data_IF_796368502309
#
_entry.id   IF_796368502309
#
_cell.length_a   1.000
_cell.length_b   1.000
_cell.length_c   1.000
_cell.angle_alpha   90.00
_cell.angle_beta   90.00
_cell.angle_gamma   90.00
#
_symmetry.space_group_name_H-M   'P 1'
#
loop_
_entity.id
_entity.type
_entity.pdbx_description
1 polymer ?
#
# COMPACT_ATOMS: atom_id res chain seq x y z
N UNK A 1 -27.62 31.89 -17.85
CA UNK A 1 -27.90 31.14 -16.96
C UNK A 1 -26.41 30.39 -16.47
N UNK A 2 -25.80 30.89 -15.37
CA UNK A 2 -24.09 31.00 -15.76
C UNK A 2 -23.55 29.31 -14.45
N UNK A 3 -23.27 28.85 -14.92
CA UNK A 3 -23.27 27.36 -13.95
C UNK A 3 -22.49 27.90 -13.03
N UNK A 4 -22.33 27.56 -11.88
CA UNK A 4 -21.72 27.49 -10.60
C UNK A 4 -19.93 26.75 -10.66
N UNK A 5 -19.43 27.61 -10.45
CA UNK A 5 -18.41 26.98 -10.19
C UNK A 5 -17.90 25.88 -9.40
N UNK A 6 -17.25 24.52 -9.49
CA UNK A 6 -17.46 23.66 -8.29
C UNK A 6 -16.92 24.22 -7.23
N UNK A 7 -16.99 24.46 -6.50
CA UNK A 7 -16.32 24.53 -4.70
C UNK A 7 -15.38 24.07 -4.86
N UNK A 8 -14.11 24.37 -4.80
CA UNK A 8 -12.83 23.63 -4.48
C UNK A 8 -13.41 23.91 -3.09
N UNK A 9 -13.78 22.57 -2.40
CA UNK A 9 -13.80 22.12 -0.64
C UNK A 9 -12.44 21.83 -0.62
N UNK A 10 -11.62 22.63 0.59
CA UNK A 10 -10.44 21.96 0.82
C UNK A 10 -10.15 20.77 1.39
N UNK A 11 -10.36 19.78 0.61
CA UNK A 11 -10.36 18.13 1.47
C UNK A 11 -8.85 18.22 2.28
N UNK A 12 -9.07 17.91 3.51
CA UNK A 12 -7.93 17.51 3.75
C UNK A 12 -6.63 17.65 3.06
N UNK A 13 -5.74 17.80 3.04
CA UNK A 13 -3.90 17.51 2.73
C UNK A 13 -3.72 16.38 2.77
N UNK A 14 -4.06 15.61 3.27
CA UNK A 14 -3.78 13.84 3.81
C UNK A 14 -4.81 12.84 2.76
N UNK A 15 -6.11 13.33 2.91
CA UNK A 15 -7.26 12.84 2.12
C UNK A 15 -6.82 12.68 0.78
N UNK A 16 -6.38 14.11 0.26
CA UNK A 16 -6.06 14.09 -1.02
C UNK A 16 -4.62 13.44 -1.26
N UNK A 17 -3.50 13.21 -0.57
CA UNK A 17 -2.10 12.61 -0.65
C UNK A 17 -2.75 11.09 -0.78
N UNK A 18 -3.89 10.34 0.18
CA UNK A 18 -4.11 9.19 0.23
C UNK A 18 -4.96 8.35 -1.42
N UNK A 19 -5.85 9.70 -1.34
CA UNK A 19 -6.68 9.36 -2.97
C UNK A 19 -5.40 9.20 -4.16
N UNK A 20 -4.44 9.65 -4.39
CA UNK A 20 -3.30 9.73 -5.34
C UNK A 20 -2.54 7.87 -5.01
N UNK A 21 -1.85 7.73 -3.77
CA UNK A 21 -1.85 6.61 -3.38
C UNK A 21 -2.96 5.59 -3.83
N UNK A 22 -3.58 5.52 -3.12
CA UNK A 22 -5.04 4.68 -4.10
C UNK A 22 -5.40 4.26 -5.30
N UNK A 23 -5.44 5.76 -5.80
CA UNK A 23 -4.85 5.48 -7.65
C UNK A 23 -3.81 5.09 -8.07
N UNK A 24 -2.72 5.06 -7.36
CA UNK A 24 -1.57 4.22 -8.59
C UNK A 24 -1.80 3.02 -7.50
N UNK A 25 -2.21 2.10 -6.41
CA UNK A 25 -2.17 1.04 -6.04
C UNK A 25 -3.49 0.50 -7.19
N UNK A 26 -4.75 1.01 -7.41
CA UNK A 26 -5.68 0.26 -8.45
C UNK A 26 -5.07 0.31 -9.54
N UNK A 27 -4.23 1.36 -10.47
CA UNK A 27 -3.42 0.97 -11.24
C UNK A 27 -2.45 -0.11 -11.31
N UNK A 28 -1.52 -0.38 -10.62
CA UNK A 28 -0.71 -1.53 -10.61
C UNK A 28 -1.27 -2.89 -10.33
N UNK A 29 -2.58 -2.63 -9.19
CA UNK A 29 -2.89 -4.04 -9.05
C UNK A 29 -3.46 -4.66 -10.58
N UNK A 30 -4.30 -3.11 -11.47
CA UNK A 30 -4.75 -4.24 -12.43
C UNK A 30 -4.02 -3.77 -13.75
N UNK A 31 -3.08 -3.54 -14.02
CA UNK A 31 -2.11 -3.17 -15.37
C UNK A 31 -0.34 -3.05 -14.89
N UNK A 32 -0.47 -3.47 -13.80
CA UNK A 32 1.49 -3.86 -13.49
C UNK A 32 2.13 -2.38 -13.13
N UNK A 33 3.52 -2.16 -12.99
CA UNK A 33 3.89 -0.79 -12.20
C UNK A 33 4.13 -0.08 -13.34
N UNK A 34 4.51 -0.38 -14.75
CA UNK A 34 5.31 0.07 -15.96
C UNK A 34 3.76 1.25 -16.33
N UNK A 35 2.54 0.91 -16.02
CA UNK A 35 0.91 1.26 -16.39
C UNK A 35 0.99 2.70 -15.66
N UNK A 36 1.57 2.71 -14.33
CA UNK A 36 1.16 4.03 -13.24
C UNK A 36 2.04 5.13 -13.70
N UNK A 37 1.80 5.61 -14.77
CA UNK A 37 2.63 6.81 -14.92
C UNK A 37 1.69 8.21 -14.45
N UNK A 38 2.64 9.18 -14.36
CA UNK A 38 2.31 10.36 -13.25
C UNK A 38 0.95 10.92 -14.39
N UNK A 39 0.60 10.78 -15.83
CA UNK A 39 -1.02 10.84 -16.36
C UNK A 39 -1.83 10.25 -15.88
N UNK A 40 -1.37 8.81 -15.87
CA UNK A 40 -2.53 7.61 -15.96
C UNK A 40 -2.91 8.26 -14.39
N UNK A 41 -2.31 7.92 -13.27
CA UNK A 41 -2.44 7.81 -12.10
C UNK A 41 -3.66 9.33 -11.82
N UNK A 42 -2.81 10.76 -12.54
CA UNK A 42 -3.71 11.94 -12.35
C UNK A 42 -5.51 11.55 -13.36
N UNK A 43 -4.94 11.00 -13.94
CA UNK A 43 -6.60 10.46 -14.47
C UNK A 43 -7.53 9.43 -13.58
N UNK A 44 -7.05 8.61 -13.29
CA UNK A 44 -7.36 7.42 -12.45
C UNK A 44 -7.85 8.21 -10.72
N UNK A 45 -7.16 9.03 -10.70
CA UNK A 45 -7.52 10.23 -9.14
C UNK A 45 -8.54 11.43 -9.56
N UNK A 46 -8.72 11.45 -11.06
CA UNK A 46 -9.31 12.87 -11.29
C UNK A 46 -9.57 13.83 -11.18
N UNK A 47 -8.00 14.33 -11.49
CA UNK A 47 -7.14 15.46 -10.94
C UNK A 47 -5.54 16.08 -12.22
N UNK A 48 -5.37 17.16 -12.17
CA UNK A 48 -4.21 16.99 -13.18
C UNK A 48 -2.98 16.67 -12.54
N UNK A 49 -1.89 16.41 -13.14
CA UNK A 49 -0.92 16.03 -13.08
C UNK A 49 0.20 17.07 -12.53
N UNK A 50 0.18 18.37 -12.58
CA UNK A 50 0.60 19.16 -11.37
C UNK A 50 0.05 19.43 -9.83
N UNK A 51 -1.39 18.84 -9.68
CA UNK A 51 -1.73 18.52 -8.31
C UNK A 51 -0.74 17.20 -8.07
N UNK A 52 -0.36 16.03 -8.50
CA UNK A 52 0.80 14.97 -7.92
C UNK A 52 1.84 15.75 -7.69
N UNK A 53 2.38 16.72 -8.53
CA UNK A 53 4.09 17.36 -8.58
C UNK A 53 3.91 17.98 -7.21
N UNK A 54 2.33 18.69 -6.78
CA UNK A 54 2.65 19.22 -5.31
C UNK A 54 2.80 18.49 -4.54
N UNK A 55 2.42 17.20 -4.24
CA UNK A 55 2.74 15.99 -3.61
C UNK A 55 3.52 15.38 -3.15
N UNK A 56 4.23 14.75 -4.28
CA UNK A 56 5.12 13.84 -4.60
C UNK A 56 6.26 14.61 -6.13
N UNK A 57 7.47 14.90 -5.15
CA UNK A 57 8.73 15.47 -6.35
C UNK A 57 8.30 14.55 -7.56
N UNK A 58 8.77 13.87 -7.54
CA UNK A 58 9.04 12.37 -8.06
C UNK A 58 7.67 11.31 -8.23
N UNK A 59 7.56 10.59 -9.59
CA UNK A 59 6.51 9.65 -9.64
C UNK A 59 7.01 8.30 -8.97
N UNK A 60 8.46 8.19 -8.72
CA UNK A 60 9.17 7.32 -7.54
C UNK A 60 8.66 7.42 -6.26
N UNK A 61 8.42 8.78 -5.57
CA UNK A 61 8.53 9.12 -4.57
C UNK A 61 6.61 8.95 -4.35
N UNK A 62 5.66 9.16 -5.22
CA UNK A 62 4.35 8.39 -5.15
C UNK A 62 4.13 7.06 -5.06
N UNK A 63 5.32 6.24 -5.81
CA UNK A 63 5.49 4.71 -6.13
C UNK A 63 5.87 4.12 -4.71
N UNK A 64 6.68 4.92 -4.08
CA UNK A 64 7.24 4.65 -2.65
C UNK A 64 6.25 4.91 -1.47
N UNK A 65 5.26 5.78 -1.27
CA UNK A 65 4.49 6.22 -0.55
C UNK A 65 3.41 4.84 -0.83
N UNK A 66 3.01 4.55 -2.06
CA UNK A 66 1.77 3.73 -2.22
C UNK A 66 2.80 2.03 -1.51
N UNK A 67 3.63 2.17 -1.77
CA UNK A 67 4.38 0.65 -1.47
C UNK A 67 4.39 0.58 0.43
N UNK A 68 4.90 1.78 1.03
CA UNK A 68 4.27 2.01 2.35
C UNK A 68 2.84 1.88 2.60
N UNK A 69 2.35 1.96 2.35
CA UNK A 69 0.97 2.00 2.32
C UNK A 69 0.02 1.19 2.15
N UNK A 70 0.64 0.30 1.44
CA UNK A 70 -0.01 -1.21 1.31
C UNK A 70 1.15 -2.19 2.29
N UNK A 71 2.09 -2.24 2.72
CA UNK A 71 3.15 -2.38 3.70
C UNK A 71 2.71 -2.56 5.11
N UNK A 72 2.00 -1.80 5.22
CA UNK A 72 1.46 -0.85 6.79
C UNK A 72 0.16 -1.60 7.11
N UNK A 73 -1.14 -1.68 5.91
CA UNK A 73 -1.88 -2.24 5.66
C UNK A 73 -1.92 -3.71 5.95
N UNK A 74 -1.28 -4.18 5.46
CA UNK A 74 -0.76 -5.91 5.88
C UNK A 74 0.00 -6.15 6.91
N UNK A 75 0.79 -5.40 7.60
CA UNK A 75 1.23 -5.48 8.91
C UNK A 75 0.10 -5.39 9.70
N UNK A 76 -0.81 -4.17 10.08
CA UNK A 76 -2.02 -4.17 10.76
C UNK A 76 -3.21 -5.20 10.59
N UNK A 77 -2.99 -5.72 9.27
CA UNK A 77 -4.05 -7.01 9.47
C UNK A 77 -3.21 -8.08 10.21
N UNK A 78 -2.31 -8.51 10.32
CA UNK A 78 -1.42 -9.79 10.98
C UNK A 78 -1.35 -9.11 12.17
N UNK A 79 -1.32 -8.10 12.84
CA UNK A 79 -1.02 -7.58 14.41
C UNK A 79 -2.61 -8.02 14.95
N UNK A 80 -3.49 -7.41 14.35
CA UNK A 80 -4.94 -7.53 14.47
C UNK A 80 -4.93 -8.99 15.23
N UNK A 81 -4.67 -9.92 14.26
CA UNK A 81 -5.24 -11.30 14.64
C UNK A 81 -4.67 -12.06 15.51
N UNK A 82 -3.26 -11.49 16.08
CA UNK A 82 -2.88 -12.15 17.15
C UNK A 82 -3.38 -11.74 18.40
N UNK A 83 -4.13 -10.81 18.54
CA UNK A 83 -4.82 -9.93 19.65
C UNK A 83 -6.36 -10.70 19.33
N UNK A 84 -6.38 -12.08 18.95
CA UNK A 84 -8.27 -12.59 19.04
C UNK A 84 -7.92 -13.59 20.17
N UNK A 85 -7.06 -13.12 21.52
CA UNK A 85 -7.14 -13.91 22.43
C UNK A 85 -6.16 -15.18 22.94
N UNK A 86 -6.29 -15.64 24.06
CA UNK A 86 -5.24 -16.76 24.18
C UNK A 86 -5.23 -17.86 23.29
N UNK A 87 -4.11 -17.97 23.21
CA UNK A 87 -3.96 -19.55 22.33
C UNK A 87 -2.27 -19.91 22.83
N UNK A 88 -2.37 -21.45 22.36
CA UNK A 88 -0.73 -21.53 22.56
C UNK A 88 0.28 -21.49 20.98
N UNK A 89 1.25 -21.04 21.30
CA UNK A 89 2.25 -20.68 20.06
C UNK A 89 1.97 -21.60 18.50
N UNK A 90 2.32 -22.93 18.76
CA UNK A 90 1.61 -23.63 17.70
C UNK A 90 0.07 -23.23 16.81
N UNK A 91 -1.38 -22.77 17.92
CA UNK A 91 -2.01 -22.17 17.62
C UNK A 91 -2.04 -20.55 17.01
N UNK A 92 -1.20 -19.79 17.46
CA UNK A 92 -1.03 -18.39 16.80
C UNK A 92 -0.18 -18.46 15.83
N UNK A 93 1.02 -19.13 15.64
CA UNK A 93 1.20 -19.74 13.91
C UNK A 93 0.27 -20.26 12.82
N UNK A 94 -0.31 -21.16 13.25
CA UNK A 94 -1.45 -21.74 12.27
C UNK A 94 -2.40 -20.41 11.80
N UNK A 95 -2.70 -19.66 12.66
CA UNK A 95 -3.94 -18.48 12.52
C UNK A 95 -2.64 -17.65 11.15
N UNK A 96 -1.59 -17.08 11.91
CA UNK A 96 -1.05 -16.18 11.02
C UNK A 96 -0.80 -16.65 9.68
N UNK A 97 -0.38 -17.68 9.65
CA UNK A 97 0.14 -18.68 8.03
C UNK A 97 -1.32 -18.66 7.71
N UNK A 98 -2.11 -18.97 8.11
CA UNK A 98 -3.80 -19.46 7.39
C UNK A 98 -4.08 -17.57 7.24
N UNK A 99 -4.13 -16.83 7.70
CA UNK A 99 -4.00 -15.18 7.18
C UNK A 99 -3.39 -15.14 6.46
N UNK A 100 -1.97 -14.93 6.55
CA UNK A 100 -1.10 -14.87 4.87
C UNK A 100 -1.58 -15.51 4.13
N UNK A 101 -1.82 -16.25 3.86
CA UNK A 101 -2.69 -17.32 2.74
C UNK A 101 -3.94 -16.78 2.22
N UNK A 102 -5.10 -16.55 3.00
CA UNK A 102 -6.20 -15.93 2.87
C UNK A 102 -6.62 -14.66 2.50
N UNK A 103 -7.69 -14.44 1.65
CA UNK A 103 -8.30 -13.02 1.48
C UNK A 103 -8.50 -12.62 3.13
N UNK A 104 -8.04 -11.11 2.58
CA UNK A 104 -7.50 -10.27 1.39
C UNK A 104 -6.13 -10.72 1.50
N UNK A 105 -5.08 -11.22 2.37
CA UNK A 105 -3.76 -10.78 1.80
C UNK A 105 -3.33 -11.71 0.61
N UNK A 106 -3.68 -13.01 0.58
CA UNK A 106 -3.79 -13.88 -0.88
C UNK A 106 -4.79 -13.23 -2.14
N UNK A 107 -5.88 -12.20 -1.72
CA UNK A 107 -6.61 -11.98 -3.15
C UNK A 107 -5.93 -11.17 -4.02
N UNK A 108 -6.36 -11.83 -5.43
CA UNK A 108 -5.76 -11.38 -6.70
C UNK A 108 -4.84 -9.98 -6.80
N UNK A 109 -5.79 -8.80 -6.26
CA UNK A 109 -5.00 -7.36 -6.37
C UNK A 109 -4.30 -7.43 -5.29
N UNK A 110 -4.01 -8.06 -4.49
CA UNK A 110 -2.24 -8.23 -3.06
C UNK A 110 -1.99 -8.62 -3.96
N UNK A 111 -2.02 -10.13 -4.84
CA UNK A 111 -0.92 -10.83 -5.19
C UNK A 111 -0.40 -10.19 -6.21
N UNK A 112 -0.90 -9.44 -7.33
CA UNK A 112 -0.75 -8.35 -8.36
C UNK A 112 0.46 -7.24 -7.79
N UNK A 113 -0.46 -6.83 -6.68
CA UNK A 113 0.26 -5.35 -5.88
C UNK A 113 1.72 -6.12 -5.48
N UNK A 114 2.12 -6.95 -4.77
CA UNK A 114 3.28 -7.90 -4.50
C UNK A 114 3.87 -7.93 -5.43
N UNK A 115 4.06 -9.16 -6.67
CA UNK A 115 4.25 -9.30 -7.70
C UNK A 115 5.02 -7.83 -8.26
N UNK A 116 4.19 -6.92 -8.49
CA UNK A 116 4.59 -5.81 -8.84
C UNK A 116 5.64 -4.66 -8.44
N UNK A 117 5.54 -5.00 -7.02
CA UNK A 117 6.08 -4.20 -5.88
C UNK A 117 7.74 -5.19 -6.19
N UNK A 118 7.60 -6.53 -6.01
CA UNK A 118 8.62 -7.17 -5.31
C UNK A 118 9.93 -6.69 -6.69
N UNK A 119 9.42 -6.64 -8.04
CA UNK A 119 10.61 -6.23 -9.08
C UNK A 119 10.62 -4.64 -8.94
N UNK A 120 10.23 -3.87 -8.30
CA UNK A 120 10.84 -2.48 -8.19
C UNK A 120 11.46 -2.46 -6.62
N UNK A 121 11.33 -3.13 -5.77
CA UNK A 121 12.12 -3.27 -4.35
C UNK A 121 13.22 -3.45 -4.72
N UNK A 122 13.99 -4.36 -5.77
CA UNK A 122 15.30 -4.81 -6.21
C UNK A 122 16.45 -3.25 -7.06
N UNK A 123 14.94 -2.79 -7.37
CA UNK A 123 15.80 -1.45 -8.82
C UNK A 123 15.70 -0.06 -7.33
N UNK A 124 14.97 0.59 -6.66
CA UNK A 124 14.67 1.01 -5.66
C UNK A 124 15.46 0.79 -4.51
N UNK A 125 16.64 1.87 -3.71
CA UNK A 125 17.07 1.58 -2.56
C UNK A 125 15.92 2.25 -1.90
N UNK A 126 15.38 3.15 -2.25
CA UNK A 126 14.80 4.02 -0.76
C UNK A 126 12.86 2.64 -0.94
N UNK A 127 12.46 1.89 -1.76
CA UNK A 127 11.49 0.82 -1.66
C UNK A 127 12.08 -0.40 -1.40
N UNK A 128 13.66 -0.57 -0.94
CA UNK A 128 14.25 -1.55 -0.63
C UNK A 128 14.23 -1.72 0.97
N UNK A 129 14.62 -0.39 1.63
CA UNK A 129 14.66 -0.13 2.69
C UNK A 129 13.52 -0.06 3.11
N UNK A 130 12.24 0.36 2.53
CA UNK A 130 10.71 -0.07 3.06
C UNK A 130 10.36 -1.25 3.44
N UNK A 131 10.58 -2.20 2.17
CA UNK A 131 10.92 -3.57 2.21
C UNK A 131 11.55 -4.35 3.50
N UNK A 132 12.54 -4.09 3.77
CA UNK A 132 13.59 -4.82 4.82
C UNK A 132 12.67 -4.47 6.32
N UNK A 133 12.59 -2.99 6.47
CA UNK A 133 11.93 -2.58 7.49
C UNK A 133 10.45 -2.94 7.75
N UNK A 134 9.80 -3.37 6.76
CA UNK A 134 8.45 -4.16 7.20
C UNK A 134 8.42 -5.26 7.32
N UNK A 135 9.68 -6.38 6.87
CA UNK A 135 9.63 -7.67 6.88
C UNK A 135 10.42 -8.01 8.26
N UNK A 136 11.52 -7.10 8.57
CA UNK A 136 11.79 -6.97 9.82
C UNK A 136 11.27 -7.04 10.93
N UNK A 137 9.97 -6.29 10.95
CA UNK A 137 8.94 -5.75 12.07
C UNK A 137 7.89 -7.13 11.76
N UNK A 138 7.93 -7.95 10.90
CA UNK A 138 6.65 -8.96 10.53
C UNK A 138 7.17 -10.14 11.30
N UNK A 139 8.76 -10.16 10.68
CA UNK A 139 9.55 -11.22 12.08
C UNK A 139 9.90 -11.00 13.63
N UNK A 140 9.88 -9.98 13.45
CA UNK A 140 9.94 -9.12 15.33
C UNK A 140 8.55 -9.94 15.92
N UNK A 141 7.09 -9.66 15.29
CA UNK A 141 6.13 -9.66 15.80
C UNK A 141 6.13 -11.69 15.81
N UNK A 142 6.19 -12.60 14.63
CA UNK A 142 6.44 -13.78 14.72
C UNK A 142 7.56 -14.19 15.70
N UNK A 143 8.39 -13.77 15.86
CA UNK A 143 9.61 -14.18 17.19
C UNK A 143 8.74 -13.98 18.67
N UNK A 144 7.76 -12.76 18.90
CA UNK A 144 7.61 -12.94 19.59
C UNK A 144 6.49 -13.41 20.39
N UNK A 145 5.70 -14.25 19.21
CA UNK A 145 4.23 -15.05 19.29
C UNK A 145 5.01 -16.54 19.47
N UNK A 146 5.74 -17.19 19.20
CA UNK A 146 6.59 -18.28 19.62
C UNK A 146 7.47 -18.00 20.84
N UNK A 147 8.39 -17.71 21.20
CA UNK A 147 8.65 -17.43 22.67
C UNK A 147 7.53 -17.69 24.02
#
# INVERSE_FOLDING_TARGET
>A
MTAPRRSFRRENPDARKDALIRAALSLIARRGPGAATVRAIAEEAGVTQGLIRHYFTTKEDLLNAAYQFHMQAQTEAIEGLVALGPAGARQRLARMVATSVSPPAAAPEALSLWAGFIHMVWRDPAMHATHERSYLRYRDLLQAHIA
#
